data_IF_351801142057
#
_entry.id   IF_351801142057
#
_cell.length_a   1.000
_cell.length_b   1.000
_cell.length_c   1.000
_cell.angle_alpha   90.00
_cell.angle_beta   90.00
_cell.angle_gamma   90.00
#
_symmetry.space_group_name_H-M   'P 1'
#
loop_
_entity.id
_entity.type
_entity.pdbx_description
1 polymer ?
#
# COMPACT_ATOMS: atom_id res chain seq x y z
N UNK A 1 -8.65 -6.27 -4.46
CA UNK A 1 -9.79 -5.57 -3.93
C UNK A 1 -9.71 -4.53 -3.02
N UNK A 2 -10.50 -3.57 -3.27
CA UNK A 2 -10.52 -2.40 -2.35
C UNK A 2 -10.24 -1.65 -2.80
N UNK A 3 -10.01 -0.81 -4.06
CA UNK A 3 -9.74 0.16 -4.91
C UNK A 3 -11.53 -0.24 -5.63
N UNK A 4 -12.10 1.20 -6.11
CA UNK A 4 -13.41 1.24 -6.56
C UNK A 4 -12.88 2.66 -7.49
N UNK A 5 -13.01 2.52 -8.41
CA UNK A 5 -12.70 3.48 -9.29
C UNK A 5 -14.15 4.62 -9.37
N UNK A 6 -13.36 5.74 -9.88
CA UNK A 6 -14.69 7.02 -9.63
C UNK A 6 -15.59 6.45 -11.43
N UNK A 7 -15.28 5.98 -11.88
CA UNK A 7 -16.47 5.58 -13.25
C UNK A 7 -17.36 3.96 -12.53
N UNK A 8 -16.67 3.47 -11.54
CA UNK A 8 -17.96 2.25 -10.98
C UNK A 8 -19.07 2.51 -10.99
N UNK A 9 -20.21 2.40 -11.44
CA UNK A 9 -21.21 1.89 -11.15
C UNK A 9 -22.28 1.08 -10.91
N UNK A 10 -21.72 0.02 -10.40
CA UNK A 10 -22.16 -1.24 -10.27
C UNK A 10 -22.40 -1.27 -8.33
N UNK A 11 -22.87 -2.25 -7.69
CA UNK A 11 -22.67 -2.78 -6.38
C UNK A 11 -21.55 -2.83 -5.82
N UNK A 12 -21.00 -2.02 -4.97
CA UNK A 12 -19.95 -2.06 -4.66
C UNK A 12 -19.49 -3.29 -3.37
N UNK A 13 -18.96 -3.81 -3.64
CA UNK A 13 -18.97 -5.29 -2.69
C UNK A 13 -17.35 -5.14 -1.33
N UNK A 14 -17.91 -5.51 -0.34
CA UNK A 14 -16.07 -5.75 0.30
C UNK A 14 -16.12 -6.93 0.32
N UNK A 15 -14.69 -6.69 -0.16
CA UNK A 15 -13.99 -8.45 -0.13
C UNK A 15 -13.01 -8.61 1.45
N UNK A 16 -13.96 -9.75 2.15
CA UNK A 16 -13.47 -9.83 3.60
C UNK A 16 -12.41 -11.17 3.53
N UNK A 17 -11.14 -11.03 4.12
CA UNK A 17 -10.75 -12.28 4.46
C UNK A 17 -10.41 -12.41 5.81
N UNK A 18 -11.04 -13.81 6.30
CA UNK A 18 -11.22 -14.14 7.40
C UNK A 18 -9.86 -15.29 7.99
N UNK A 19 -9.25 -14.69 8.79
CA UNK A 19 -7.67 -15.20 8.79
C UNK A 19 -7.51 -16.12 10.32
N UNK A 20 -9.37 -16.06 11.01
CA UNK A 20 -9.39 -17.01 12.24
C UNK A 20 -9.48 -17.89 11.51
N UNK A 21 -10.14 -19.42 12.43
CA UNK A 21 -10.28 -20.89 12.60
C UNK A 21 -11.56 -20.97 12.81
N UNK A 22 -12.59 -20.12 13.14
CA UNK A 22 -13.81 -20.10 13.72
C UNK A 22 -14.38 -19.56 12.45
N UNK A 23 -16.00 -19.51 12.11
CA UNK A 23 -16.67 -19.42 11.05
C UNK A 23 -17.10 -17.74 11.50
N UNK A 24 -17.09 -16.97 10.90
CA UNK A 24 -17.32 -15.69 11.10
C UNK A 24 -18.62 -14.82 9.98
N UNK A 25 -19.63 -15.01 10.93
CA UNK A 25 -20.76 -14.56 10.02
C UNK A 25 -21.16 -13.15 10.35
N UNK A 26 -21.84 -12.51 9.08
CA UNK A 26 -21.95 -11.27 8.92
C UNK A 26 -23.58 -11.08 8.40
N UNK A 27 -24.36 -10.22 9.26
CA UNK A 27 -25.96 -10.21 9.01
C UNK A 27 -26.30 -8.75 8.24
N UNK A 28 -27.08 -8.94 7.74
CA UNK A 28 -27.53 -7.26 7.20
C UNK A 28 -27.29 -6.48 8.41
N UNK A 29 -26.73 -4.65 7.50
CA UNK A 29 -26.97 -4.07 8.83
C UNK A 29 -25.71 -3.87 9.66
N UNK A 30 -24.51 -4.90 9.61
CA UNK A 30 -23.49 -4.87 10.33
C UNK A 30 -22.30 -3.90 9.37
N UNK A 31 -22.04 -3.31 10.38
CA UNK A 31 -20.54 -2.74 9.44
C UNK A 31 -19.50 -2.98 9.50
N UNK A 32 -18.81 -3.63 8.19
CA UNK A 32 -17.83 -4.92 7.62
C UNK A 32 -16.63 -4.73 7.01
N UNK A 33 -17.11 -2.73 6.95
CA UNK A 33 -15.86 -1.83 6.10
C UNK A 33 -15.87 -0.68 5.91
N UNK A 34 -14.81 0.32 6.18
CA UNK A 34 -14.87 1.82 6.01
C UNK A 34 -14.52 2.05 4.45
N UNK A 35 -14.97 3.18 4.24
CA UNK A 35 -14.93 3.95 2.50
C UNK A 35 -13.70 5.31 2.84
N UNK A 36 -12.95 5.47 2.14
CA UNK A 36 -11.99 6.24 2.06
C UNK A 36 -12.01 6.95 1.09
N UNK A 37 -11.97 7.80 0.21
CA UNK A 37 -11.75 8.63 -0.42
C UNK A 37 -10.41 9.17 -0.79
N UNK A 38 -9.30 8.69 -1.44
CA UNK A 38 -8.11 8.62 -1.41
C UNK A 38 -7.93 9.54 -2.33
N UNK A 39 -7.11 10.80 -2.45
CA UNK A 39 -6.68 11.45 -3.46
C UNK A 39 -5.40 11.31 -4.40
N UNK A 40 -6.28 11.33 -5.25
CA UNK A 40 -5.37 10.63 -6.04
C UNK A 40 -5.05 11.80 -7.68
N UNK A 41 -3.76 11.48 -8.47
CA UNK A 41 -3.30 12.04 -9.42
C UNK A 41 -3.51 11.14 -10.55
N UNK A 42 -4.03 11.91 -12.30
CA UNK A 42 -3.98 11.24 -13.13
C UNK A 42 -2.81 11.39 -14.29
N UNK A 43 -1.29 10.65 -13.78
CA UNK A 43 -0.56 11.44 -14.79
C UNK A 43 -0.63 10.82 -16.45
N UNK A 44 -0.41 11.34 -17.32
CA UNK A 44 -0.01 11.11 -18.84
C UNK A 44 1.58 10.73 -18.13
N UNK A 45 1.93 9.16 -19.15
CA UNK A 45 3.16 8.78 -18.48
C UNK A 45 3.84 8.23 -20.40
N UNK A 46 4.74 9.19 -20.67
CA UNK A 46 6.02 8.44 -21.76
C UNK A 46 7.11 9.07 -21.23
N UNK A 47 8.00 8.20 -21.32
CA UNK A 47 9.69 9.07 -20.81
C UNK A 47 10.76 7.71 -21.21
N UNK A 48 12.01 8.23 -22.34
CA UNK A 48 12.87 7.50 -22.12
C UNK A 48 13.48 7.57 -21.19
N UNK A 49 14.04 7.91 -20.49
CA UNK A 49 14.98 7.65 -18.63
C UNK A 49 14.23 8.22 -17.43
N UNK A 50 14.71 7.87 -16.31
CA UNK A 50 13.95 8.54 -15.58
C UNK A 50 15.51 9.17 -15.15
N UNK A 51 15.57 10.43 -14.07
CA UNK A 51 16.98 11.16 -13.34
C UNK A 51 16.96 10.31 -12.11
N UNK A 52 18.65 10.75 -12.02
CA UNK A 52 19.18 9.91 -10.38
C UNK A 52 18.42 10.13 -9.75
N UNK A 53 18.31 9.45 -8.12
CA UNK A 53 18.20 9.96 -6.94
C UNK A 53 19.26 9.26 -5.95
N UNK A 54 19.39 9.93 -4.85
CA UNK A 54 20.21 9.47 -3.85
C UNK A 54 19.91 7.96 -3.23
N UNK A 55 18.39 7.90 -3.28
CA UNK A 55 18.07 6.23 -3.08
C UNK A 55 18.52 5.46 -4.55
N UNK A 56 18.71 5.82 -5.61
CA UNK A 56 19.01 5.07 -7.02
C UNK A 56 17.98 3.71 -6.77
N UNK A 57 18.80 2.18 -6.93
CA UNK A 57 18.14 1.23 -6.90
C UNK A 57 18.31 0.65 -5.82
N UNK A 58 18.48 1.36 -4.26
CA UNK A 58 18.04 0.55 -3.07
C UNK A 58 16.79 0.07 -3.01
N UNK A 59 16.62 -1.13 -2.92
CA UNK A 59 15.37 -2.12 -2.35
C UNK A 59 15.20 -2.12 -0.92
N UNK A 60 14.16 -3.48 -0.38
CA UNK A 60 14.01 -3.36 0.86
C UNK A 60 14.65 -3.63 1.80
N UNK A 61 15.98 -3.74 1.77
CA UNK A 61 16.94 -3.74 2.80
C UNK A 61 18.06 -2.48 2.86
N UNK A 62 17.42 -0.86 1.91
CA UNK A 62 18.43 -0.17 1.58
C UNK A 62 18.76 0.91 3.10
N UNK A 63 18.03 0.67 4.53
CA UNK A 63 18.75 1.22 5.92
C UNK A 63 19.43 -0.13 6.98
N UNK A 64 19.38 -1.45 6.82
CA UNK A 64 19.57 -2.32 7.92
C UNK A 64 20.60 -3.51 8.08
N UNK A 65 22.12 -2.71 7.46
CA UNK A 65 23.53 -3.30 7.67
C UNK A 65 24.41 -2.67 7.75
N UNK A 66 24.96 -1.63 8.71
CA UNK A 66 26.16 -1.47 9.17
C UNK A 66 26.06 -0.40 9.82
N UNK A 67 25.91 -0.06 11.06
CA UNK A 67 26.60 0.92 12.05
C UNK A 67 28.16 0.76 11.92
N UNK A 68 28.73 1.26 11.14
CA UNK A 68 30.52 0.84 11.33
C UNK A 68 30.60 1.42 12.74
N UNK A 69 30.85 0.18 14.10
CA UNK A 69 31.60 0.13 15.07
C UNK A 69 32.80 1.15 14.64
N UNK A 70 33.28 2.19 14.59
CA UNK A 70 34.96 2.60 14.87
C UNK A 70 35.00 4.54 15.28
N UNK A 71 33.65 4.88 15.64
CA UNK A 71 33.74 6.31 16.56
C UNK A 71 34.35 5.93 17.59
N UNK A 72 34.87 5.17 18.40
CA UNK A 72 35.52 4.86 19.93
C UNK A 72 36.65 4.77 19.76
N UNK A 73 37.59 5.92 20.31
CA UNK A 73 39.20 6.39 20.36
C UNK A 73 39.49 6.96 19.43
N UNK A 74 39.39 8.07 19.08
CA UNK A 74 40.36 9.11 19.06
C UNK A 74 40.01 10.71 19.62
#
# INVERSE_FOLDING_TARGET
AGVTDEDYRGNVGVVLFNFGKEKFEVKKGERIAQLICERIFYPEIEVQALGDTERGSGILTGRHSALSKSDRWQ
#
